data_IF_145448672947
#
_entry.id   IF_145448672947
#
_cell.length_a   1.000
_cell.length_b   1.000
_cell.length_c   1.000
_cell.angle_alpha   90.00
_cell.angle_beta   90.00
_cell.angle_gamma   90.00
#
_symmetry.space_group_name_H-M   'P 1'
#
loop_
_entity.id
_entity.type
_entity.pdbx_description
1 polymer ?
#
# COMPACT_ATOMS: atom_id res chain seq x y z
N UNK A 1 -4.46 27.67 -23.70
CA UNK A 1 -4.96 26.65 -22.62
C UNK A 1 -4.01 25.09 -23.01
N UNK A 2 -4.13 24.99 -24.25
CA UNK A 2 -3.09 23.86 -24.67
C UNK A 2 -1.87 24.13 -24.07
N UNK A 3 -1.18 24.75 -24.39
CA UNK A 3 0.35 24.36 -23.72
C UNK A 3 0.25 24.51 -22.16
N UNK A 4 -0.71 24.68 -21.57
CA UNK A 4 -0.78 24.91 -20.14
C UNK A 4 -0.90 23.27 -19.31
N UNK A 5 -2.08 22.54 -20.58
CA UNK A 5 -2.34 21.59 -20.12
C UNK A 5 -1.21 20.46 -19.92
N UNK A 6 0.03 21.13 -21.01
CA UNK A 6 0.88 20.15 -21.76
C UNK A 6 2.04 20.10 -20.38
N UNK A 7 1.54 21.59 -19.84
CA UNK A 7 2.76 21.37 -18.62
C UNK A 7 2.21 20.88 -17.49
N UNK A 8 0.79 20.63 -17.25
CA UNK A 8 0.67 19.98 -16.54
C UNK A 8 0.70 18.32 -16.53
N UNK A 9 0.75 18.03 -17.75
CA UNK A 9 1.39 16.39 -17.79
C UNK A 9 2.54 16.09 -17.46
N UNK A 10 3.58 17.26 -17.65
CA UNK A 10 4.61 17.33 -17.97
C UNK A 10 4.70 16.87 -16.45
N UNK A 11 4.55 18.29 -15.58
CA UNK A 11 4.87 18.21 -14.00
C UNK A 11 4.13 17.11 -13.16
N UNK A 12 2.90 16.49 -13.97
CA UNK A 12 2.23 14.87 -13.34
C UNK A 12 3.09 14.18 -13.78
N UNK A 13 4.31 13.84 -14.69
CA UNK A 13 5.23 12.43 -15.07
C UNK A 13 6.74 12.70 -13.94
N UNK A 14 6.74 14.16 -13.43
CA UNK A 14 7.75 14.56 -12.71
C UNK A 14 7.29 13.95 -11.25
N UNK A 15 6.25 14.10 -10.71
CA UNK A 15 5.65 14.10 -9.42
C UNK A 15 6.62 13.03 -8.55
N UNK A 16 7.40 11.73 -9.04
CA UNK A 16 8.03 11.07 -7.97
C UNK A 16 9.59 12.07 -7.95
N UNK A 17 9.81 12.73 -8.80
CA UNK A 17 11.09 13.30 -8.90
C UNK A 17 10.97 14.71 -8.53
N UNK A 18 10.10 15.03 -8.36
CA UNK A 18 9.76 16.54 -8.26
C UNK A 18 11.09 17.71 -7.58
N UNK A 19 11.27 16.93 -5.78
CA UNK A 19 12.21 16.84 -5.19
C UNK A 19 13.28 17.36 -5.63
N UNK A 20 13.77 16.88 -6.75
CA UNK A 20 15.47 16.56 -7.32
C UNK A 20 15.44 17.55 -8.60
N UNK A 21 14.33 18.59 -9.19
CA UNK A 21 13.92 18.91 -10.17
C UNK A 21 14.05 20.46 -9.53
N UNK A 22 14.70 21.38 -10.04
CA UNK A 22 14.97 23.20 -10.28
C UNK A 22 13.73 23.33 -11.48
N UNK A 23 12.62 23.86 -11.39
CA UNK A 23 11.37 23.97 -11.95
C UNK A 23 11.91 25.59 -12.87
N UNK A 24 12.52 26.41 -12.39
CA UNK A 24 13.53 27.39 -13.49
C UNK A 24 14.09 26.50 -14.12
N UNK A 25 15.45 25.58 -14.36
CA UNK A 25 16.00 25.03 -14.64
C UNK A 25 15.51 24.49 -15.97
N UNK A 26 14.50 23.40 -15.43
CA UNK A 26 13.47 22.81 -16.32
C UNK A 26 12.64 24.10 -17.46
N UNK A 27 12.40 24.67 -17.16
CA UNK A 27 11.36 25.38 -17.60
C UNK A 27 12.38 26.20 -19.09
N UNK A 28 13.83 26.82 -18.47
CA UNK A 28 14.56 26.97 -19.24
C UNK A 28 15.58 26.75 -20.52
N UNK A 29 15.61 24.89 -19.69
CA UNK A 29 15.98 23.73 -20.88
C UNK A 29 14.82 23.34 -21.61
N UNK A 30 13.63 23.47 -21.75
CA UNK A 30 12.49 23.34 -22.50
C UNK A 30 12.54 24.54 -23.48
N UNK A 31 12.61 25.70 -22.50
CA UNK A 31 12.33 26.68 -24.22
C UNK A 31 13.88 26.93 -25.04
N UNK A 32 15.10 26.90 -24.24
CA UNK A 32 15.74 26.75 -24.90
C UNK A 32 16.23 25.61 -26.10
N UNK A 33 16.09 24.40 -25.88
CA UNK A 33 15.37 23.13 -26.71
C UNK A 33 14.60 23.73 -27.82
N UNK A 34 13.40 24.35 -27.74
CA UNK A 34 12.22 24.78 -28.63
C UNK A 34 12.93 25.92 -29.50
N UNK A 35 14.13 26.68 -28.72
CA UNK A 35 14.59 27.60 -29.88
C UNK A 35 15.81 27.57 -30.63
N UNK A 36 16.62 25.86 -30.44
CA UNK A 36 17.39 25.49 -30.82
C UNK A 36 19.02 26.35 -30.05
N UNK A 37 18.73 26.94 -28.93
CA UNK A 37 19.58 27.32 -28.06
C UNK A 37 20.03 26.42 -26.93
N UNK A 38 19.93 25.25 -26.85
CA UNK A 38 20.12 23.48 -25.99
C UNK A 38 21.44 24.30 -25.57
N UNK A 39 21.98 24.34 -24.06
CA UNK A 39 23.42 24.71 -23.64
C UNK A 39 23.87 23.26 -23.64
N UNK A 40 23.17 22.27 -23.21
CA UNK A 40 24.01 20.55 -23.55
C UNK A 40 24.25 20.44 -24.56
N UNK A 41 25.60 19.92 -25.17
CA UNK A 41 25.96 18.84 -26.23
C UNK A 41 25.30 17.14 -26.20
N UNK A 42 25.32 16.97 -26.88
CA UNK A 42 25.19 15.38 -26.93
C UNK A 42 25.57 14.55 -25.52
N UNK A 43 26.88 14.72 -25.77
CA UNK A 43 27.40 14.19 -24.71
C UNK A 43 27.87 14.77 -23.45
N UNK A 44 27.67 15.87 -23.12
CA UNK A 44 27.00 16.16 -21.71
C UNK A 44 25.50 16.00 -21.31
N UNK A 45 24.57 15.68 -22.42
CA UNK A 45 23.52 15.58 -21.89
C UNK A 45 23.30 13.82 -21.41
N UNK A 46 24.05 12.78 -22.27
CA UNK A 46 23.97 11.54 -22.01
C UNK A 46 24.82 11.61 -20.78
N UNK A 47 25.79 12.53 -20.26
CA UNK A 47 26.84 11.79 -18.87
C UNK A 47 25.57 12.60 -17.35
N UNK A 48 24.68 13.79 -18.14
CA UNK A 48 24.19 14.02 -17.03
C UNK A 48 22.61 13.20 -17.16
N UNK A 49 22.48 12.40 -17.48
CA UNK A 49 21.86 11.79 -17.80
C UNK A 49 22.01 9.80 -16.98
N UNK A 50 23.10 10.01 -17.34
CA UNK A 50 23.76 8.85 -16.48
C UNK A 50 23.62 8.71 -15.12
N UNK A 51 24.16 9.98 -14.80
CA UNK A 51 24.74 10.56 -13.12
C UNK A 51 23.29 10.72 -12.81
N UNK A 52 22.36 11.05 -13.08
CA UNK A 52 20.62 10.95 -12.64
C UNK A 52 20.16 9.81 -12.05
N UNK A 53 20.30 8.73 -13.74
CA UNK A 53 19.78 7.47 -13.09
C UNK A 53 20.30 7.02 -11.81
N UNK A 54 21.62 7.04 -11.83
CA UNK A 54 22.53 5.97 -10.94
C UNK A 54 21.79 7.21 -8.90
N UNK A 55 21.70 8.18 -9.28
CA UNK A 55 21.34 9.16 -8.25
C UNK A 55 19.94 8.73 -7.99
N UNK A 56 19.20 8.58 -8.80
CA UNK A 56 17.55 7.85 -8.85
C UNK A 56 17.26 6.46 -8.40
N UNK A 57 18.01 5.70 -8.87
CA UNK A 57 18.56 4.39 -8.66
C UNK A 57 18.83 4.17 -7.16
N UNK A 58 19.92 4.73 -6.63
CA UNK A 58 20.34 4.92 -4.81
C UNK A 58 19.22 5.28 -3.85
N UNK A 59 18.61 6.29 -4.63
CA UNK A 59 17.40 6.77 -3.98
C UNK A 59 16.04 5.71 -3.71
N UNK A 60 16.18 4.92 -4.93
CA UNK A 60 14.80 4.19 -4.75
C UNK A 60 14.90 2.33 -3.90
N UNK A 61 16.51 2.50 -3.76
CA UNK A 61 16.84 1.30 -3.12
C UNK A 61 17.46 1.34 -1.68
N UNK A 62 17.66 2.67 -1.37
CA UNK A 62 17.55 3.61 -0.09
C UNK A 62 16.10 3.13 0.81
N UNK A 63 14.79 4.11 -0.42
CA UNK A 63 13.20 4.05 0.10
C UNK A 63 13.06 2.73 0.52
N UNK A 64 13.38 1.44 -0.49
CA UNK A 64 12.85 0.11 -0.63
C UNK A 64 13.60 -0.27 0.73
N UNK A 65 14.76 -0.34 1.37
CA UNK A 65 15.61 -0.93 2.51
C UNK A 65 14.52 0.03 3.59
N UNK A 66 14.47 0.93 3.15
CA UNK A 66 13.46 1.64 4.80
C UNK A 66 11.96 1.21 4.99
N UNK A 67 11.06 1.10 3.88
CA UNK A 67 9.77 0.99 3.55
C UNK A 67 8.95 0.11 4.79
N UNK A 68 10.06 -1.31 4.83
CA UNK A 68 9.73 -1.77 5.52
C UNK A 68 9.54 -1.86 6.86
N UNK A 69 10.41 -1.48 7.23
CA UNK A 69 10.99 -0.38 8.89
C UNK A 69 9.76 0.22 9.58
N UNK A 70 9.68 1.53 8.51
CA UNK A 70 8.83 2.36 8.60
C UNK A 70 6.94 2.14 8.49
N UNK A 71 7.06 1.27 7.76
CA UNK A 71 5.38 0.17 7.66
C UNK A 71 4.80 -0.45 8.90
N UNK A 72 6.40 -1.06 9.24
CA UNK A 72 5.82 -1.95 10.89
C UNK A 72 5.74 -0.79 11.81
N UNK A 73 6.99 0.15 12.42
CA UNK A 73 6.70 1.38 13.27
C UNK A 73 5.50 1.30 13.00
N UNK A 74 4.70 2.20 11.85
CA UNK A 74 3.22 2.84 11.68
C UNK A 74 2.62 1.82 11.84
N UNK A 75 2.28 0.60 12.25
CA UNK A 75 1.70 -0.45 12.08
C UNK A 75 1.38 -0.77 13.31
N UNK A 76 2.59 -1.33 14.25
CA UNK A 76 2.94 -1.11 15.97
C UNK A 76 2.12 0.26 16.25
N UNK A 77 2.43 1.14 16.11
CA UNK A 77 1.82 2.58 16.75
C UNK A 77 0.68 2.20 16.60
N UNK A 78 0.06 2.41 15.16
CA UNK A 78 -1.19 2.24 15.02
C UNK A 78 -2.58 1.23 15.59
N UNK A 79 -1.72 0.04 16.25
CA UNK A 79 -2.20 -1.42 16.98
C UNK A 79 -2.19 -1.29 18.42
N UNK A 80 -1.08 -0.01 18.71
CA UNK A 80 -0.89 0.11 20.28
C UNK A 80 -2.04 0.86 20.37
N UNK A 81 -2.43 2.27 19.48
CA UNK A 81 -3.38 3.15 20.01
C UNK A 81 -4.64 2.77 19.75
N UNK A 82 -4.93 1.49 18.44
CA UNK A 82 -6.50 1.22 18.55
C UNK A 82 -6.90 -0.08 19.36
N UNK A 83 -6.06 -0.71 20.49
CA UNK A 83 -6.16 -1.73 21.17
C UNK A 83 -7.01 -0.65 22.29
N UNK A 84 -7.36 0.51 22.35
CA UNK A 84 -7.60 1.35 23.57
C UNK A 84 -9.17 1.70 22.80
N UNK A 85 -9.26 1.68 21.79
CA UNK A 85 -10.56 2.22 21.37
C UNK A 85 -11.83 1.10 21.82
N UNK A 86 -12.82 1.55 21.90
CA UNK A 86 -14.31 1.00 22.75
C UNK A 86 -14.96 -0.07 21.59
N UNK A 87 -14.72 -1.31 22.38
CA UNK A 87 -15.16 -2.16 21.49
C UNK A 87 -14.15 -3.22 20.75
N UNK A 88 -13.09 -3.03 20.51
CA UNK A 88 -12.14 -3.44 20.25
C UNK A 88 -11.33 -4.80 21.26
N UNK A 89 -10.99 -5.68 20.31
CA UNK A 89 -10.84 -6.66 20.86
C UNK A 89 -9.50 -7.37 20.93
N UNK A 90 -8.77 -7.64 21.80
CA UNK A 90 -7.04 -8.42 21.57
C UNK A 90 -6.93 -9.36 22.04
N UNK A 91 -6.49 -10.08 20.79
CA UNK A 91 -6.14 -11.53 21.11
C UNK A 91 -4.58 -11.80 21.60
N UNK A 92 -4.18 -12.82 21.67
CA UNK A 92 -3.02 -13.60 22.51
C UNK A 92 -1.77 -13.17 21.50
N UNK A 93 -2.24 -13.90 19.81
CA UNK A 93 -1.29 -13.39 19.16
C UNK A 93 -1.28 -11.92 18.41
N UNK A 94 -1.61 -10.99 19.43
CA UNK A 94 -2.17 -9.53 19.06
C UNK A 94 -3.01 -8.83 17.52
N UNK A 95 -3.62 -10.49 17.27
CA UNK A 95 -4.50 -10.14 16.10
C UNK A 95 -5.68 -9.06 17.09
N UNK A 96 -6.25 -7.70 16.73
CA UNK A 96 -7.25 -6.98 17.16
C UNK A 96 -8.70 -6.74 16.01
N UNK A 97 -9.85 -7.07 16.48
CA UNK A 97 -10.73 -7.28 16.14
C UNK A 97 -12.11 -6.78 16.67
N UNK A 98 -13.17 -5.83 15.82
CA UNK A 98 -14.58 -5.82 16.47
C UNK A 98 -15.34 -6.04 16.20
N UNK A 99 -16.52 -6.60 16.81
CA UNK A 99 -17.58 -6.94 16.68
C UNK A 99 -18.75 -5.80 15.74
N UNK A 100 -18.98 -5.74 14.48
CA UNK A 100 -19.72 -5.13 14.03
C UNK A 100 -21.47 -5.52 14.15
N UNK A 101 -21.19 -6.98 13.42
CA UNK A 101 -22.41 -7.94 13.60
C UNK A 101 -22.28 -9.21 13.80
N UNK A 102 -23.09 -9.31 15.17
CA UNK A 102 -22.52 -10.76 16.02
C UNK A 102 -23.57 -11.99 15.17
N UNK A 103 -23.04 -12.92 14.35
CA UNK A 103 -24.13 -13.99 13.67
C UNK A 103 -24.58 -15.07 14.55
N UNK A 104 -25.13 -15.74 14.47
CA UNK A 104 -26.04 -16.54 15.30
C UNK A 104 -25.81 -18.19 14.83
N UNK A 105 -24.60 -18.19 13.69
CA UNK A 105 -24.30 -19.67 12.97
C UNK A 105 -23.53 -20.49 14.47
N UNK A 106 -22.94 -21.74 13.22
CA UNK A 106 -21.67 -22.28 13.68
C UNK A 106 -20.54 -21.14 13.32
N UNK A 107 -19.43 -21.21 14.62
CA UNK A 107 -18.04 -21.07 13.91
C UNK A 107 -17.25 -22.46 12.72
N UNK A 108 -16.46 -21.62 12.19
CA UNK A 108 -15.68 -22.80 11.17
C UNK A 108 -14.62 -23.15 12.28
N UNK A 109 -14.29 -24.90 11.35
CA UNK A 109 -13.51 -25.88 12.22
C UNK A 109 -11.80 -24.91 11.55
N UNK A 110 -10.84 -25.49 11.73
CA UNK A 110 -9.89 -24.78 11.13
C UNK A 110 -9.42 -25.47 9.51
N UNK A 111 -10.01 -26.56 9.55
CA UNK A 111 -9.75 -26.86 7.87
C UNK A 111 -10.79 -26.66 7.05
N UNK A 112 -11.93 -26.41 7.75
CA UNK A 112 -12.85 -25.54 6.60
C UNK A 112 -12.97 -24.64 5.17
N UNK A 113 -13.94 -24.75 4.36
CA UNK A 113 -14.39 -23.93 3.69
C UNK A 113 -14.97 -23.05 4.07
N UNK A 114 -14.75 -21.27 4.01
CA UNK A 114 -15.39 -20.68 4.08
C UNK A 114 -16.09 -19.92 3.12
N UNK A 115 -17.01 -19.23 2.98
CA UNK A 115 -17.34 -17.85 2.03
C UNK A 115 -17.83 -16.94 2.67
N UNK A 116 -17.22 -15.96 2.34
CA UNK A 116 -17.06 -14.40 2.46
C UNK A 116 -17.12 -13.47 1.92
N UNK A 117 -17.43 -12.39 2.20
CA UNK A 117 -17.20 -11.14 1.68
C UNK A 117 -16.13 -10.37 2.60
N UNK A 118 -15.21 -9.82 1.91
CA UNK A 118 -14.13 -9.11 2.43
C UNK A 118 -13.69 -7.65 1.71
N UNK A 119 -13.30 -6.77 2.47
CA UNK A 119 -12.90 -6.06 1.97
C UNK A 119 -11.83 -5.18 2.83
N UNK A 120 -10.36 -5.22 2.10
CA UNK A 120 -8.77 -5.16 2.34
C UNK A 120 -8.12 -3.94 2.40
N UNK A 121 -8.10 -2.61 3.15
CA UNK A 121 -7.50 -1.55 3.54
C UNK A 121 -6.09 -1.18 3.99
N UNK A 122 -5.14 -0.73 3.22
CA UNK A 122 -3.75 -0.22 4.00
C UNK A 122 -4.81 1.32 5.33
N UNK A 123 -3.39 1.43 6.06
CA UNK A 123 -3.62 2.02 7.51
C UNK A 123 -3.79 3.62 6.28
N UNK A 124 -3.55 3.70 5.41
CA UNK A 124 -3.56 5.53 4.75
C UNK A 124 -5.54 5.43 3.94
N UNK A 125 -6.32 4.22 4.18
CA UNK A 125 -7.41 4.12 3.66
C UNK A 125 -7.71 3.43 2.29
N UNK A 126 -6.17 3.19 1.56
CA UNK A 126 -6.33 2.59 0.57
C UNK A 126 -6.70 0.94 -0.18
N UNK A 127 -7.58 0.94 -0.56
CA UNK A 127 -8.32 -0.11 -1.09
C UNK A 127 -7.45 -0.86 -1.55
N UNK A 128 -7.09 -1.65 -1.02
CA UNK A 128 -6.16 -3.45 -1.80
C UNK A 128 -7.01 -4.69 -2.70
N UNK A 129 -7.95 -4.71 -1.88
CA UNK A 129 -8.08 -5.87 -2.54
C UNK A 129 -9.94 -6.29 -1.67
N UNK A 130 -10.82 -6.16 -2.62
CA UNK A 130 -12.55 -6.11 -2.02
C UNK A 130 -13.05 -7.48 -2.86
N UNK A 131 -13.50 -8.40 -2.32
CA UNK A 131 -14.43 -9.05 -3.35
C UNK A 131 -16.20 -8.59 -3.54
N UNK A 132 -16.41 -7.31 -2.48
CA UNK A 132 -17.65 -6.32 -2.87
C UNK A 132 -17.49 -5.73 -4.32
N UNK A 133 -16.27 -5.05 -5.02
CA UNK A 133 -15.63 -4.75 -5.85
C UNK A 133 -16.01 -5.84 -7.30
N UNK A 134 -15.98 -7.11 -7.02
CA UNK A 134 -16.26 -7.93 -7.73
C UNK A 134 -17.54 -8.35 -7.67
N UNK A 135 -18.35 -7.74 -6.88
CA UNK A 135 -19.56 -8.26 -6.40
C UNK A 135 -19.66 -9.88 -6.05
N UNK A 136 -19.15 -10.62 -5.72
CA UNK A 136 -18.92 -12.18 -5.70
C UNK A 136 -18.01 -12.65 -4.60
N UNK A 137 -18.64 -13.41 -3.25
CA UNK A 137 -17.49 -13.66 -2.13
C UNK A 137 -16.98 -14.39 -2.55
N UNK A 138 -15.69 -15.04 -1.78
CA UNK A 138 -14.93 -16.07 -1.88
C UNK A 138 -14.74 -17.04 -1.12
N UNK A 139 -14.59 -18.12 -2.05
CA UNK A 139 -14.57 -19.73 -1.08
C UNK A 139 -13.11 -19.57 -0.71
N UNK A 140 -12.83 -20.25 0.27
CA UNK A 140 -11.20 -20.66 0.47
C UNK A 140 -11.36 -21.26 2.01
N UNK A 141 -10.53 -22.31 1.98
CA UNK A 141 -9.69 -23.56 3.29
C UNK A 141 -9.14 -22.48 3.84
N UNK A 142 -9.51 -22.35 5.29
CA UNK A 142 -9.01 -21.53 6.14
C UNK A 142 -8.00 -21.59 6.62
N UNK A 143 -7.37 -23.17 6.35
CA UNK A 143 -6.17 -23.31 6.86
C UNK A 143 -4.79 -22.80 5.64
N UNK A 144 -5.30 -22.25 4.41
CA UNK A 144 -4.50 -21.47 3.53
C UNK A 144 -4.48 -20.52 3.39
N UNK A 145 -4.99 -19.42 4.04
CA UNK A 145 -4.65 -18.17 4.24
C UNK A 145 -3.27 -17.80 4.82
N UNK A 146 -3.32 -16.07 5.19
CA UNK A 146 -2.42 -15.85 6.47
C UNK A 146 -3.00 -16.12 7.82
N UNK A 147 -2.24 -16.17 8.49
CA UNK A 147 -2.53 -16.71 9.58
C UNK A 147 -3.84 -15.88 10.36
N UNK A 148 -3.59 -14.46 10.35
CA UNK A 148 -4.93 -13.35 10.52
C UNK A 148 -5.90 -13.69 10.31
N UNK A 149 -5.69 -14.01 8.91
CA UNK A 149 -7.40 -14.57 8.16
C UNK A 149 -7.83 -16.21 8.98
N UNK A 150 -7.01 -17.11 9.61
CA UNK A 150 -7.62 -17.93 9.80
C UNK A 150 -7.76 -17.98 11.05
N UNK A 151 -7.39 -17.57 12.25
CA UNK A 151 -7.75 -16.84 13.30
C UNK A 151 -8.95 -16.05 13.59
N UNK A 152 -9.17 -14.95 12.82
CA UNK A 152 -9.75 -13.85 12.70
C UNK A 152 -11.27 -14.88 11.96
N UNK A 153 -11.47 -15.03 11.21
CA UNK A 153 -12.33 -16.29 10.79
C UNK A 153 -12.99 -17.10 11.66
N UNK A 154 -12.11 -18.17 12.18
CA UNK A 154 -12.06 -18.95 13.34
C UNK A 154 -12.59 -18.13 14.11
N UNK A 155 -12.96 -17.09 14.80
CA UNK A 155 -13.78 -16.36 15.56
C UNK A 155 -15.19 -16.22 15.44
N UNK A 156 -15.26 -16.04 13.94
CA UNK A 156 -16.25 -15.69 13.85
C UNK A 156 -17.62 -16.61 13.63
N UNK A 157 -18.61 -16.73 13.86
CA UNK A 157 -20.14 -17.53 13.68
C UNK A 157 -20.47 -17.66 12.66
N UNK A 158 -20.99 -17.94 11.43
CA UNK A 158 -22.14 -17.67 10.37
C UNK A 158 -22.80 -16.27 10.35
N UNK A 159 -23.36 -16.07 9.31
CA UNK A 159 -23.68 -13.91 9.53
C UNK A 159 -22.94 -13.04 10.34
N UNK A 160 -21.72 -13.11 10.43
CA UNK A 160 -21.24 -12.31 11.66
C UNK A 160 -20.83 -11.11 10.46
N UNK A 161 -20.41 -10.10 11.13
CA UNK A 161 -19.60 -8.64 10.18
C UNK A 161 -18.65 -8.42 11.55
N UNK A 162 -17.02 -8.71 11.37
CA UNK A 162 -16.01 -7.74 11.94
C UNK A 162 -15.00 -6.90 11.30
N UNK A 163 -14.43 -6.23 11.48
CA UNK A 163 -13.61 -5.20 11.43
C UNK A 163 -12.22 -6.14 11.87
N UNK A 164 -11.05 -6.68 11.36
CA UNK A 164 -9.82 -7.10 11.94
C UNK A 164 -8.96 -6.15 11.36
N UNK A 165 -7.91 -6.23 12.56
CA UNK A 165 -6.77 -5.25 12.67
C UNK A 165 -5.65 -6.69 12.37
N UNK A 166 -4.96 -6.85 11.37
CA UNK A 166 -3.98 -7.76 11.63
C UNK A 166 -2.19 -7.50 11.53
N UNK A 167 -1.63 -7.96 12.44
CA UNK A 167 -0.45 -7.55 12.43
C UNK A 167 0.22 -7.98 11.57
N UNK A 168 1.64 -7.62 10.41
CA UNK A 168 2.64 -7.79 9.82
C UNK A 168 3.26 -8.94 9.77
N UNK A 169 3.18 -9.50 10.97
CA UNK A 169 3.61 -10.72 11.06
C UNK A 169 2.33 -11.88 11.29
N UNK A 170 1.65 -11.42 11.04
CA UNK A 170 -0.04 -12.51 10.50
C UNK A 170 -0.33 -12.27 9.35
N UNK A 171 0.10 -11.49 8.45
CA UNK A 171 -0.14 -11.41 7.21
C UNK A 171 1.22 -11.26 6.54
N UNK A 172 1.47 -10.74 5.36
CA UNK A 172 2.68 -10.39 4.27
C UNK A 172 3.69 -10.29 5.02
N UNK A 173 4.14 -9.94 6.16
CA UNK A 173 5.53 -9.13 7.19
C UNK A 173 5.91 -8.19 6.58
N UNK A 174 7.46 -8.59 6.15
CA UNK A 174 8.38 -7.44 5.63
C UNK A 174 8.19 -7.56 3.98
N UNK A 175 7.85 -8.40 3.34
CA UNK A 175 7.86 -8.89 2.22
C UNK A 175 6.59 -7.93 1.48
N UNK A 176 5.68 -7.79 2.32
CA UNK A 176 4.64 -7.28 1.65
C UNK A 176 3.74 -8.14 0.98
N UNK A 177 2.46 -8.43 0.41
CA UNK A 177 1.69 -9.28 -0.50
C UNK A 177 2.18 -9.17 -1.65
N UNK A 178 2.31 -10.33 -2.76
CA UNK A 178 2.13 -10.86 -3.57
C UNK A 178 1.89 -9.86 -4.61
N UNK A 179 2.34 -9.62 -6.06
CA UNK A 179 1.27 -8.37 -6.71
C UNK A 179 0.50 -9.20 -7.36
#
# INVERSE_FOLDING_TARGET
>A
QVSYMIGMDIAKSLEQIKQEIDVSALTKGLTDQINGKALLNDAQHKQVREAFSVKLQAHAEKTAAELPKKNLDEGNAFLAKNKTVKGVITTASGLQYQVLRQGTGPKPAPTDMVKVHYKGTLLNGEEFDSSYARNEPIDFPLDRVVPGWSEGVGLMSVNSKYKMLIPAAMAYRETGSPP
#
